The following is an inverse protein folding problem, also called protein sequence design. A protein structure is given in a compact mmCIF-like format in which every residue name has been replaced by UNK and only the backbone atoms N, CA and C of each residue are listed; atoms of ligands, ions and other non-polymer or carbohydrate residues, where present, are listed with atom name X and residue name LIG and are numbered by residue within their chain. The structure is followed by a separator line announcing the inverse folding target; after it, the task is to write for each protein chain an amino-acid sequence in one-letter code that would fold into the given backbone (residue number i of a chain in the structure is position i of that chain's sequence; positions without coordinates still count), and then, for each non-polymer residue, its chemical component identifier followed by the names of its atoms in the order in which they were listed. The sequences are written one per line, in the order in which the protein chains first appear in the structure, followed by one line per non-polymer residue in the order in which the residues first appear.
data_IF_019280853534
#
_entry.id   IF_019280853534
#
_cell.length_a   1.000
_cell.length_b   1.000
_cell.length_c   1.000
_cell.angle_alpha   90.00
_cell.angle_beta   90.00
_cell.angle_gamma   90.00
#
_symmetry.space_group_name_H-M   'P 1'
#
loop_
_entity.id
_entity.type
_entity.pdbx_description
1 polymer ?
#
# COMPACT_ATOMS: atom_id res chain seq x y z
N UNK A 1 -24.02 27.30 -30.59
CA UNK A 1 -23.26 26.80 -31.19
C UNK A 1 -22.27 25.72 -30.23
N UNK A 2 -22.68 24.28 -30.17
CA UNK A 2 -22.04 23.49 -30.03
C UNK A 2 -20.38 23.64 -30.40
N UNK A 3 -19.39 23.17 -29.03
CA UNK A 3 -18.25 23.35 -29.88
C UNK A 3 -17.53 22.40 -29.98
N UNK A 4 -16.98 22.50 -31.32
CA UNK A 4 -16.04 21.27 -31.95
C UNK A 4 -15.06 20.61 -30.86
N UNK A 5 -14.95 19.28 -30.88
CA UNK A 5 -14.35 18.30 -30.00
C UNK A 5 -12.89 18.67 -30.98
N UNK A 6 -12.10 18.90 -30.73
CA UNK A 6 -10.55 19.37 -31.14
C UNK A 6 -10.09 17.89 -31.34
N UNK A 7 -10.40 17.37 -32.78
CA UNK A 7 -9.60 16.20 -33.16
C UNK A 7 -8.65 15.53 -32.63
N UNK A 8 -8.17 14.69 -32.16
CA UNK A 8 -6.94 14.41 -31.03
C UNK A 8 -6.32 13.83 -32.27
N UNK A 9 -4.69 14.52 -32.37
CA UNK A 9 -4.24 14.15 -33.77
C UNK A 9 -3.76 12.84 -33.55
N UNK A 10 -2.88 12.32 -34.33
CA UNK A 10 -2.55 10.87 -34.65
C UNK A 10 -1.43 10.69 -35.26
N UNK A 11 -0.94 9.41 -34.86
CA UNK A 11 0.70 9.71 -35.93
C UNK A 11 0.53 9.51 -37.10
N UNK A 12 -0.57 9.40 -38.09
CA UNK A 12 -0.41 9.17 -39.30
C UNK A 12 -0.58 10.77 -39.62
N UNK A 13 -1.22 11.88 -39.09
CA UNK A 13 -1.54 13.11 -38.73
C UNK A 13 -0.55 14.28 -39.00
N UNK A 14 0.50 13.56 -38.07
CA UNK A 14 2.22 13.96 -38.28
C UNK A 14 2.38 13.44 -39.10
N UNK A 15 2.96 12.21 -39.29
CA UNK A 15 3.51 11.94 -40.96
C UNK A 15 2.62 12.89 -41.90
N UNK A 16 1.85 13.05 -41.76
CA UNK A 16 1.11 14.04 -43.38
C UNK A 16 1.76 15.44 -43.18
N UNK A 17 2.16 15.79 -42.15
CA UNK A 17 2.37 17.31 -41.65
C UNK A 17 3.58 17.18 -42.04
N UNK A 18 4.39 16.40 -41.67
CA UNK A 18 5.71 16.57 -41.85
C UNK A 18 6.49 15.90 -43.12
N UNK A 19 5.43 15.08 -43.78
CA UNK A 19 5.85 14.96 -45.04
C UNK A 19 6.62 13.72 -45.13
N UNK A 20 6.67 12.80 -43.91
CA UNK A 20 7.34 11.21 -43.90
C UNK A 20 6.39 10.36 -43.79
N UNK A 21 7.00 9.35 -43.87
CA UNK A 21 6.03 7.96 -43.98
C UNK A 21 5.82 7.89 -42.12
N UNK A 22 4.78 6.69 -41.53
CA UNK A 22 4.62 6.67 -40.35
C UNK A 22 5.73 5.84 -39.67
N UNK A 23 5.63 4.91 -39.83
CA UNK A 23 6.94 4.60 -39.82
C UNK A 23 8.59 5.26 -39.33
N UNK A 24 8.88 6.50 -39.88
CA UNK A 24 9.75 7.22 -39.87
C UNK A 24 9.34 8.46 -38.81
N UNK A 25 8.34 8.85 -38.42
CA UNK A 25 7.55 9.08 -37.33
C UNK A 25 7.74 8.56 -35.89
N UNK A 26 7.60 7.34 -36.42
CA UNK A 26 7.37 5.96 -35.25
C UNK A 26 9.11 6.34 -34.82
N UNK A 27 9.99 5.80 -35.70
CA UNK A 27 11.56 5.88 -35.12
C UNK A 27 11.63 6.98 -34.99
N UNK A 28 11.46 8.37 -35.44
CA UNK A 28 12.05 9.61 -34.27
C UNK A 28 11.42 9.72 -32.75
N UNK A 29 10.09 9.11 -32.70
CA UNK A 29 9.69 9.14 -31.36
C UNK A 29 10.56 8.10 -30.24
N UNK A 30 11.23 7.35 -30.71
CA UNK A 30 11.70 5.71 -30.35
C UNK A 30 13.38 6.39 -30.39
N UNK A 31 13.74 7.76 -30.80
CA UNK A 31 15.05 8.03 -30.76
C UNK A 31 15.93 6.71 -31.53
N UNK A 32 15.44 6.47 -32.45
CA UNK A 32 16.39 5.57 -33.45
C UNK A 32 17.42 6.10 -34.02
N UNK A 33 18.39 5.85 -34.16
CA UNK A 33 20.00 6.47 -34.61
C UNK A 33 20.05 6.43 -35.96
N UNK A 34 19.09 5.88 -37.07
CA UNK A 34 19.06 5.13 -38.58
C UNK A 34 18.44 6.26 -38.85
N UNK A 35 17.82 7.66 -38.22
CA UNK A 35 17.10 8.47 -38.57
C UNK A 35 17.84 9.55 -39.16
N UNK A 36 18.05 10.29 -39.98
CA UNK A 36 18.92 11.24 -40.36
C UNK A 36 18.59 12.52 -39.34
N UNK A 37 19.55 13.28 -38.84
CA UNK A 37 19.60 14.53 -37.95
C UNK A 37 18.31 15.55 -38.75
N UNK A 38 18.01 15.44 -39.92
CA UNK A 38 17.55 16.82 -40.54
C UNK A 38 16.09 15.61 -40.93
N UNK A 39 15.37 14.76 -41.06
CA UNK A 39 14.68 14.35 -41.03
C UNK A 39 13.61 14.34 -39.33
N UNK A 40 14.71 14.00 -38.63
CA UNK A 40 14.39 13.84 -36.93
C UNK A 40 13.53 15.23 -36.44
N UNK A 41 14.50 16.62 -36.86
CA UNK A 41 14.67 17.31 -36.64
C UNK A 41 12.99 18.32 -37.25
N UNK A 42 12.76 17.98 -38.68
CA UNK A 42 11.86 18.23 -39.51
C UNK A 42 10.37 17.90 -38.53
N UNK A 43 10.39 16.60 -38.16
CA UNK A 43 8.93 15.44 -37.53
C UNK A 43 9.24 16.28 -35.77
N UNK A 44 10.10 16.51 -35.39
CA UNK A 44 10.13 17.38 -34.04
C UNK A 44 9.80 18.49 -33.71
N UNK A 45 9.53 19.29 -34.93
CA UNK A 45 9.31 20.93 -35.34
C UNK A 45 7.53 20.67 -35.26
N UNK A 46 7.25 19.43 -36.18
CA UNK A 46 5.84 19.45 -36.49
C UNK A 46 5.00 18.94 -35.03
N UNK A 47 5.74 18.12 -34.28
CA UNK A 47 5.46 17.50 -33.09
C UNK A 47 5.11 18.75 -31.96
N UNK A 48 5.95 19.59 -32.38
CA UNK A 48 5.98 20.69 -30.97
C UNK A 48 4.96 22.05 -31.84
N UNK A 49 4.89 22.16 -32.61
CA UNK A 49 3.87 23.04 -33.19
C UNK A 49 2.21 22.61 -33.32
N UNK A 50 2.13 21.42 -33.47
CA UNK A 50 0.85 20.75 -33.75
C UNK A 50 0.06 20.28 -31.90
N UNK A 51 1.60 20.42 -30.80
CA UNK A 51 0.62 19.89 -29.76
C UNK A 51 0.55 18.34 -29.75
N UNK A 52 0.90 17.85 -30.38
CA UNK A 52 1.19 16.05 -30.67
C UNK A 52 1.26 15.50 -29.44
N UNK A 53 0.95 15.03 -28.34
CA UNK A 53 1.21 14.21 -27.45
C UNK A 53 1.19 12.86 -27.64
N UNK A 54 2.89 12.23 -27.74
CA UNK A 54 2.09 10.57 -28.52
C UNK A 54 1.29 9.46 -27.39
N UNK A 55 0.53 8.72 -27.84
CA UNK A 55 -0.28 7.90 -27.25
C UNK A 55 0.66 7.17 -26.29
N UNK A 56 0.54 6.76 -25.38
CA UNK A 56 1.62 5.36 -24.66
C UNK A 56 0.75 4.46 -24.99
N UNK A 57 -0.36 4.37 -25.03
CA UNK A 57 -0.80 2.88 -25.68
C UNK A 57 -0.82 2.62 -27.32
N UNK A 58 0.01 3.66 -27.88
CA UNK A 58 0.46 3.27 -29.62
C UNK A 58 1.89 3.02 -29.28
N UNK A 59 2.22 3.55 -28.16
CA UNK A 59 4.27 2.91 -27.65
C UNK A 59 4.24 1.41 -27.64
N UNK A 60 3.05 1.07 -26.44
CA UNK A 60 3.01 0.04 -26.15
C UNK A 60 2.33 -1.51 -27.14
N UNK A 61 1.87 -0.88 -28.10
CA UNK A 61 1.38 -1.77 -29.32
C UNK A 61 2.46 -2.66 -29.81
N UNK A 62 3.88 -1.93 -29.76
CA UNK A 62 4.85 -2.17 -30.68
C UNK A 62 5.88 -3.07 -29.89
N UNK A 63 5.61 -3.60 -28.97
CA UNK A 63 6.64 -4.98 -28.06
C UNK A 63 7.45 -3.91 -27.14
N UNK A 64 7.06 -2.53 -26.95
CA UNK A 64 7.71 -1.72 -25.99
C UNK A 64 6.76 -2.05 -24.34
N UNK A 65 7.37 -2.32 -23.18
CA UNK A 65 6.57 -1.74 -21.82
C UNK A 65 5.85 -0.87 -22.00
N UNK A 66 4.41 -0.85 -21.30
CA UNK A 66 3.30 -0.04 -20.91
C UNK A 66 3.66 1.16 -20.42
N UNK A 67 5.12 1.06 -19.43
CA UNK A 67 5.53 1.89 -18.41
C UNK A 67 4.27 2.21 -17.54
N UNK A 68 3.32 1.24 -17.15
CA UNK A 68 2.08 1.06 -16.12
C UNK A 68 2.22 0.21 -15.50
N UNK A 69 2.02 0.24 -13.63
CA UNK A 69 2.77 -0.77 -12.91
C UNK A 69 0.67 -0.35 -11.86
N UNK A 70 -0.09 -1.79 -11.92
CA UNK A 70 -0.75 -1.97 -11.19
C UNK A 70 -0.87 -1.80 -9.47
N UNK A 71 -1.71 -1.46 -9.00
CA UNK A 71 -1.84 -1.20 -7.50
C UNK A 71 -3.07 -1.41 -7.08
N UNK A 72 -2.95 -2.68 -6.27
CA UNK A 72 -4.50 -3.31 -5.99
C UNK A 72 -4.58 -2.98 -4.37
N UNK A 73 -5.07 -2.16 -4.07
CA UNK A 73 -5.39 -1.95 -2.48
C UNK A 73 -6.55 -2.71 -1.78
N UNK A 74 -6.47 -3.13 -0.71
CA UNK A 74 -7.77 -3.87 -0.34
C UNK A 74 -8.92 -2.77 -0.02
N UNK A 75 -8.63 -1.67 0.42
CA UNK A 75 -9.32 -0.39 0.93
C UNK A 75 -8.83 1.14 0.79
N UNK A 76 -8.98 2.18 -0.13
CA UNK A 76 -9.00 3.19 -0.18
C UNK A 76 -8.61 3.93 0.68
N UNK A 77 -9.74 3.63 1.89
CA UNK A 77 -9.68 4.28 2.92
C UNK A 77 -9.07 4.34 3.87
N UNK A 78 -8.01 3.57 3.93
CA UNK A 78 -7.06 2.95 4.87
C UNK A 78 -5.61 3.38 5.24
N UNK A 79 -5.56 3.98 6.10
CA UNK A 79 -4.32 4.65 6.26
C UNK A 79 -3.09 4.03 6.50
N UNK A 80 -2.97 2.84 6.80
CA UNK A 80 -1.98 2.15 6.32
C UNK A 80 -1.46 1.98 5.07
N UNK A 81 -2.42 1.10 3.95
CA UNK A 81 -2.21 1.10 2.47
C UNK A 81 -2.04 2.63 1.68
N UNK A 82 -3.10 3.41 2.51
CA UNK A 82 -2.09 5.02 1.80
C UNK A 82 -0.94 5.50 2.08
N UNK A 83 -0.09 4.91 3.02
CA UNK A 83 1.04 4.96 3.26
C UNK A 83 2.37 4.47 2.73
N UNK A 84 1.82 3.20 2.35
CA UNK A 84 2.43 1.85 1.51
C UNK A 84 2.22 2.67 0.03
N UNK A 85 1.33 3.08 -0.76
CA UNK A 85 0.40 3.42 -1.35
C UNK A 85 1.49 4.86 -2.05
N UNK A 86 1.67 5.45 -1.25
CA UNK A 86 2.73 6.57 -1.40
C UNK A 86 4.21 6.14 -1.58
N UNK A 87 4.65 5.19 -0.65
CA UNK A 87 6.07 4.75 -0.96
C UNK A 87 6.16 4.51 -2.53
N UNK A 88 5.25 3.26 -2.53
CA UNK A 88 5.19 2.29 -4.01
C UNK A 88 5.44 3.70 -5.16
N UNK A 89 4.80 4.94 -5.17
CA UNK A 89 4.44 5.65 -5.76
C UNK A 89 5.80 6.57 -6.27
N UNK A 90 6.30 6.88 -5.14
CA UNK A 90 7.66 7.53 -5.17
C UNK A 90 8.85 6.74 -6.09
N UNK A 91 9.27 5.64 -5.39
CA UNK A 91 9.94 4.82 -6.38
C UNK A 91 9.43 4.75 -8.02
N UNK A 92 7.97 3.89 -8.37
CA UNK A 92 7.91 4.01 -9.69
C UNK A 92 7.71 5.28 -10.41
N UNK A 93 7.21 6.43 -9.76
CA UNK A 93 7.30 7.41 -10.50
C UNK A 93 9.59 8.25 -11.01
N UNK A 94 9.83 8.03 -9.97
CA UNK A 94 11.19 8.02 -9.87
C UNK A 94 11.76 7.12 -11.35
N UNK A 95 11.59 6.15 -11.60
CA UNK A 95 11.39 5.12 -12.62
C UNK A 95 10.67 5.17 -13.63
N UNK A 96 10.57 6.41 -14.49
CA UNK A 96 9.52 6.50 -14.82
C UNK A 96 8.23 5.64 -15.39
N UNK A 97 7.55 4.70 -14.52
CA UNK A 97 6.48 4.29 -14.59
C UNK A 97 5.11 5.29 -13.81
N UNK A 98 4.04 5.02 -14.43
CA UNK A 98 2.67 5.55 -13.85
C UNK A 98 2.00 4.00 -13.38
N UNK A 99 1.12 4.90 -12.41
CA UNK A 99 0.25 3.76 -11.87
C UNK A 99 -1.52 3.63 -11.94
N UNK A 100 -1.93 2.66 -12.03
CA UNK A 100 -3.53 2.21 -11.89
C UNK A 100 -3.83 1.76 -10.79
N UNK A 101 -4.64 2.34 -9.85
CA UNK A 101 -4.88 1.53 -8.54
C UNK A 101 -6.19 1.54 -8.88
N UNK A 102 -6.34 0.51 -8.01
CA UNK A 102 -7.54 -0.21 -7.99
C UNK A 102 -8.22 -0.93 -6.59
N UNK A 103 -9.42 -1.08 -5.54
CA UNK A 103 -9.23 -1.76 -4.89
C UNK A 103 -10.77 -2.91 -4.91
N UNK A 104 -10.08 -3.80 -4.01
CA UNK A 104 -10.55 -5.23 -3.76
C UNK A 104 -11.21 -4.98 -2.84
N UNK A 105 -11.57 -4.43 -1.76
CA UNK A 105 -12.82 -4.50 -0.48
C UNK A 105 -12.50 -6.04 -0.19
N UNK A 106 -11.21 -6.46 0.06
CA UNK A 106 -11.20 -7.56 1.02
C UNK A 106 -11.76 -9.24 -0.05
N UNK A 107 -12.27 -8.63 -1.44
CA UNK A 107 -13.28 -9.76 -1.93
C UNK A 107 -11.70 -9.96 -3.38
N UNK A 108 -11.93 -11.88 -2.92
CA UNK A 108 -10.95 -12.77 -3.95
C UNK A 108 -11.42 -12.82 -5.32
N UNK A 109 -12.87 -12.53 -5.76
CA UNK A 109 -13.77 -12.73 -6.56
C UNK A 109 -13.14 -11.32 -7.26
N UNK A 110 -13.39 -9.44 -6.52
CA UNK A 110 -12.64 -8.49 -7.06
C UNK A 110 -11.43 -8.64 -7.57
N UNK A 111 -10.32 -9.40 -6.77
CA UNK A 111 -9.10 -9.50 -6.70
C UNK A 111 -8.40 -10.06 -8.51
N UNK A 112 -9.67 -11.54 -8.81
CA UNK A 112 -9.70 -11.53 -9.75
C UNK A 112 -10.00 -10.85 -11.08
N UNK A 113 -11.41 -10.10 -11.19
CA UNK A 113 -11.74 -8.99 -12.11
C UNK A 113 -10.57 -8.22 -12.68
N UNK A 114 -10.27 -7.72 -11.38
CA UNK A 114 -9.09 -6.42 -11.39
C UNK A 114 -7.62 -6.62 -12.06
N UNK A 115 -7.30 -8.06 -11.34
CA UNK A 115 -6.49 -8.72 -11.90
C UNK A 115 -6.62 -8.85 -13.64
N UNK A 116 -7.84 -9.44 -14.04
CA UNK A 116 -7.53 -9.19 -15.44
C UNK A 116 -8.22 -8.47 -16.36
N UNK A 117 -8.12 -7.22 -15.60
CA UNK A 117 -8.60 -5.76 -16.12
C UNK A 117 -6.96 -5.61 -16.42
N UNK A 118 -6.09 -5.37 -15.52
CA UNK A 118 -4.81 -5.19 -15.29
C UNK A 118 -4.33 -5.83 -16.85
N UNK A 119 -4.47 -7.07 -16.45
CA UNK A 119 -3.85 -7.96 -17.86
C UNK A 119 -3.96 -7.98 -19.36
N UNK A 120 -5.49 -7.16 -19.15
CA UNK A 120 -6.03 -6.77 -20.64
C UNK A 120 -5.65 -5.56 -21.24
N UNK A 121 -4.94 -4.26 -19.79
CA UNK A 121 -4.30 -3.11 -20.74
C UNK A 121 -2.94 -2.82 -20.66
N UNK A 122 -2.34 -4.71 -20.59
CA UNK A 122 -0.81 -4.85 -20.24
C UNK A 122 -0.10 -4.34 -19.21
N UNK A 123 -0.15 -3.90 -18.22
CA UNK A 123 0.79 -3.37 -17.35
C UNK A 123 1.52 -4.26 -17.10
N UNK A 124 2.85 -3.52 -16.92
CA UNK A 124 4.09 -4.13 -16.76
C UNK A 124 4.66 -5.32 -15.61
N UNK A 125 3.33 -4.52 -14.66
CA UNK A 125 3.66 -5.44 -13.15
C UNK A 125 2.73 -5.69 -12.35
N UNK A 126 2.24 -5.69 -11.61
CA UNK A 126 1.43 -5.68 -10.29
C UNK A 126 1.97 -5.40 -8.74
N UNK A 127 1.55 -4.70 -7.89
CA UNK A 127 1.70 -4.67 -6.40
C UNK A 127 0.23 -5.01 -5.52
N UNK A 128 0.12 -5.83 -4.95
CA UNK A 128 -1.22 -6.46 -3.98
C UNK A 128 -1.30 -6.47 -3.33
N UNK A 129 -2.07 -5.67 -2.44
CA UNK A 129 -2.42 -5.79 -1.25
C UNK A 129 -2.62 -7.18 -0.43
N UNK A 130 -2.39 -7.97 0.21
CA UNK A 130 -2.94 -9.43 0.74
C UNK A 130 -3.68 -9.00 1.86
N UNK A 131 -4.64 -10.14 1.79
CA UNK A 131 -5.61 -10.07 3.26
C UNK A 131 -5.73 -11.42 3.30
N UNK A 132 -6.27 -11.38 4.88
CA UNK A 132 -6.63 -13.22 5.29
C UNK A 132 -7.19 -14.01 3.98
N UNK A 133 -7.16 -15.36 3.74
CA UNK A 133 -7.68 -15.63 2.55
C UNK A 133 -7.23 -15.36 1.03
N UNK A 134 -6.44 -14.57 0.91
CA UNK A 134 -5.88 -14.27 0.05
C UNK A 134 -5.36 -15.75 -1.17
N UNK A 135 -5.52 -15.80 -2.13
CA UNK A 135 -4.98 -16.93 -2.90
C UNK A 135 -4.15 -15.72 -4.23
N UNK A 136 -3.16 -16.45 -3.72
CA UNK A 136 -2.01 -16.36 -4.89
C UNK A 136 -1.61 -16.65 -6.26
N UNK A 137 -2.80 -18.27 -6.51
CA UNK A 137 -2.78 -18.10 -8.00
C UNK A 137 -3.29 -17.67 -8.89
N UNK A 138 -4.52 -16.51 -7.99
CA UNK A 138 -4.87 -15.35 -9.14
C UNK A 138 -3.55 -14.22 -9.60
N UNK A 139 -2.46 -14.47 -9.26
CA UNK A 139 -1.16 -13.85 -9.92
C UNK A 139 -0.78 -14.57 -10.81
N UNK A 140 -0.73 -15.62 -11.29
CA UNK A 140 0.06 -16.61 -12.04
C UNK A 140 0.36 -16.11 -13.67
N UNK A 141 -0.63 -15.37 -13.70
CA UNK A 141 -0.33 -14.66 -15.10
C UNK A 141 0.44 -13.14 -15.14
N UNK A 142 0.77 -12.88 -14.07
CA UNK A 142 1.73 -11.74 -14.12
C UNK A 142 3.05 -12.24 -13.56
N UNK A 143 3.13 -14.25 -12.76
CA UNK A 143 4.50 -14.62 -12.32
C UNK A 143 5.06 -13.90 -11.46
N UNK A 144 6.54 -13.78 -11.67
CA UNK A 144 7.52 -12.95 -11.49
C UNK A 144 7.46 -11.29 -11.55
N UNK A 145 6.32 -10.56 -11.76
CA UNK A 145 5.95 -9.56 -12.84
C UNK A 145 4.66 -8.88 -11.41
N UNK A 146 4.69 -9.87 -10.18
CA UNK A 146 3.85 -9.29 -8.80
C UNK A 146 4.75 -9.50 -7.99
N UNK A 147 4.01 -8.23 -6.85
CA UNK A 147 4.77 -8.44 -5.10
C UNK A 147 3.50 -8.06 -4.47
N UNK A 148 3.38 -9.26 -3.47
CA UNK A 148 2.27 -8.71 -2.61
C UNK A 148 2.96 -7.69 -1.18
N UNK A 149 1.90 -6.94 -0.53
CA UNK A 149 2.11 -6.71 0.78
C UNK A 149 1.34 -7.03 1.73
N UNK A 150 1.48 -6.94 2.95
CA UNK A 150 1.09 -7.58 4.37
C UNK A 150 0.66 -9.06 4.65
N UNK A 151 1.28 -9.89 3.55
CA UNK A 151 0.95 -11.24 3.71
C UNK A 151 1.80 -12.08 3.35
N UNK A 152 2.10 -12.83 3.78
CA UNK A 152 3.55 -13.89 3.37
C UNK A 152 3.09 -15.05 2.79
N UNK A 153 3.42 -15.30 1.53
CA UNK A 153 3.47 -16.18 0.02
C UNK A 153 4.44 -16.88 -0.23
N UNK A 154 4.02 -18.39 -0.59
CA UNK A 154 4.95 -18.97 -1.05
C UNK A 154 5.70 -19.41 -2.39
N UNK A 155 4.37 -18.03 -3.67
CA UNK A 155 4.78 -18.33 -4.87
C UNK A 155 5.09 -17.15 -5.62
N UNK A 156 4.99 -15.88 -4.32
CA UNK A 156 5.13 -14.57 -5.16
C UNK A 156 6.08 -13.30 -4.12
N UNK A 157 6.86 -12.76 -4.78
CA UNK A 157 7.47 -12.34 -3.97
C UNK A 157 6.71 -11.59 -3.10
N UNK A 158 7.29 -11.18 -1.09
CA UNK A 158 6.38 -10.33 -0.75
C UNK A 158 7.12 -9.48 0.19
N UNK A 159 6.18 -8.42 0.78
CA UNK A 159 7.22 -7.90 2.01
C UNK A 159 5.39 -7.72 2.56
N UNK A 160 5.84 -8.73 3.89
CA UNK A 160 5.23 -8.52 5.04
C UNK A 160 5.52 -7.62 6.44
N UNK A 161 4.59 -7.82 7.06
CA UNK A 161 4.73 -6.90 8.33
C UNK A 161 5.09 -7.94 9.62
N UNK A 162 6.14 -6.72 10.67
CA UNK A 162 6.55 -7.54 12.01
C UNK A 162 5.43 -7.28 12.71
N UNK A 163 4.53 -8.21 12.24
CA UNK A 163 3.08 -7.82 13.32
C UNK A 163 3.33 -8.14 14.47
N UNK A 164 4.17 -9.06 15.29
CA UNK A 164 4.86 -9.45 16.47
C UNK A 164 5.32 -8.40 17.11
N UNK A 165 6.28 -7.77 16.22
CA UNK A 165 7.45 -6.89 17.19
C UNK A 165 6.34 -5.31 17.35
N UNK A 166 5.35 -5.06 16.59
CA UNK A 166 4.50 -3.67 16.55
C UNK A 166 3.69 -3.84 17.79
N UNK A 167 3.63 -5.53 18.34
CA UNK A 167 2.59 -4.90 19.73
C UNK A 167 3.56 -5.95 20.88
N UNK A 168 5.01 -6.27 20.40
CA UNK A 168 5.68 -6.11 21.17
C UNK A 168 6.47 -5.11 22.07
N UNK A 169 7.04 -4.24 21.15
CA UNK A 169 7.10 -2.94 21.22
C UNK A 169 6.13 -1.84 22.27
N UNK A 170 4.75 -2.22 22.07
CA UNK A 170 3.89 -0.98 22.66
C UNK A 170 3.65 -1.82 23.99
N UNK A 171 3.99 -3.34 23.88
CA UNK A 171 3.93 -3.61 25.91
C UNK A 171 5.13 -3.36 26.31
N UNK A 172 6.82 -3.70 26.02
CA UNK A 172 7.57 -3.38 26.47
C UNK A 172 8.28 -1.60 27.10
N UNK A 173 7.18 -0.70 26.02
CA UNK A 173 7.02 0.81 26.32
C UNK A 173 6.03 1.18 27.67
N UNK A 174 5.28 0.20 27.83
CA UNK A 174 4.18 0.30 28.98
C UNK A 174 5.05 -0.80 30.29
N UNK A 175 5.29 -1.88 30.15
CA UNK A 175 6.00 -2.24 31.25
C UNK A 175 7.23 -2.08 31.64
N UNK A 176 8.18 -1.44 30.89
CA UNK A 176 9.28 -0.52 31.08
C UNK A 176 9.04 0.56 31.75
N UNK A 177 8.08 1.45 32.21
CA UNK A 177 7.31 2.13 33.02
C UNK A 177 7.00 1.49 34.09
N UNK A 178 6.72 0.36 34.65
CA UNK A 178 6.31 -0.30 35.45
C UNK A 178 4.83 -0.46 35.76
N UNK A 179 4.05 -0.19 34.52
CA UNK A 179 2.76 -0.60 34.47
C UNK A 179 2.33 -2.24 34.29
N UNK A 180 1.57 -2.13 35.05
CA UNK A 180 1.27 -3.77 35.57
C UNK A 180 -0.38 -4.39 34.82
N UNK A 181 -1.35 -3.21 34.66
CA UNK A 181 -2.48 -3.41 34.35
C UNK A 181 -2.94 -2.72 33.03
N UNK A 182 -2.44 -3.62 31.90
CA UNK A 182 -2.45 -3.36 30.59
C UNK A 182 -3.70 -4.12 29.77
N UNK A 183 -4.63 -3.51 29.19
CA UNK A 183 -5.70 -4.18 28.22
C UNK A 183 -5.17 -4.04 26.65
N UNK A 184 -5.81 -5.01 25.98
CA UNK A 184 -5.83 -4.90 24.92
C UNK A 184 -6.96 -4.76 23.80
N UNK A 185 -7.15 -3.59 22.90
CA UNK A 185 -7.87 -3.83 22.04
C UNK A 185 -7.58 -4.12 20.13
N UNK A 186 -8.59 -5.45 20.06
CA UNK A 186 -7.87 -5.93 19.19
C UNK A 186 -9.08 -6.04 17.90
N UNK A 187 -8.06 -6.51 16.22
CA UNK A 187 -9.35 -7.17 15.60
C UNK A 187 -9.84 -7.84 15.80
N UNK A 188 -11.01 -8.41 14.65
CA UNK A 188 -11.35 -9.82 14.46
C UNK A 188 -10.28 -11.14 14.34
N UNK A 189 -10.21 -12.16 14.91
CA UNK A 189 -9.42 -13.30 14.88
C UNK A 189 -9.36 -13.88 13.27
N UNK A 190 -10.52 -13.35 12.92
CA UNK A 190 -10.36 -13.95 11.08
C UNK A 190 -9.38 -13.67 10.58
N UNK A 191 -9.00 -12.13 11.20
CA UNK A 191 -8.36 -11.44 9.94
C UNK A 191 -6.71 -11.96 11.03
N UNK A 192 -6.23 -12.56 9.97
CA UNK A 192 -5.12 -13.40 10.31
C UNK A 192 -3.91 -12.50 11.10
N UNK A 193 -3.63 -11.36 10.37
CA UNK A 193 -2.60 -10.43 10.70
C UNK A 193 -2.90 -9.32 11.52
N UNK A 194 -3.95 -8.41 11.01
CA UNK A 194 -4.19 -7.39 11.64
C UNK A 194 -4.87 -7.66 13.51
N UNK A 195 -5.48 -9.22 13.46
CA UNK A 195 -6.47 -9.53 14.40
C UNK A 195 -5.41 -10.85 15.28
N UNK A 196 -5.23 -12.15 14.72
CA UNK A 196 -4.59 -12.91 15.05
C UNK A 196 -3.23 -12.90 15.67
N UNK A 197 -2.15 -12.18 15.16
CA UNK A 197 -0.75 -12.17 14.77
C UNK A 197 -0.69 -11.21 15.94
N UNK A 198 -1.40 -10.42 16.00
CA UNK A 198 -1.14 -9.05 16.91
C UNK A 198 -1.48 -9.59 18.43
N UNK A 199 -3.14 -9.88 18.46
CA UNK A 199 -3.37 -10.72 19.95
C UNK A 199 -2.64 -11.51 20.33
N UNK A 200 -2.00 -12.95 19.90
CA UNK A 200 -1.08 -13.63 19.94
C UNK A 200 0.27 -12.85 20.71
N UNK A 201 0.60 -12.04 20.09
CA UNK A 201 1.64 -10.80 20.39
C UNK A 201 1.81 -10.83 21.72
N UNK A 202 0.58 -10.15 22.33
CA UNK A 202 -0.16 -9.50 23.32
C UNK A 202 -0.02 -10.54 24.64
N UNK A 203 -1.09 -12.01 24.10
CA UNK A 203 -0.71 -12.89 25.38
C UNK A 203 0.34 -13.45 25.39
N UNK A 204 1.60 -13.42 24.63
CA UNK A 204 2.88 -14.23 24.46
C UNK A 204 3.67 -12.82 25.93
N UNK A 205 3.43 -11.58 25.44
CA UNK A 205 3.90 -10.45 25.91
C UNK A 205 3.28 -10.53 27.97
N UNK A 206 1.98 -10.82 27.99
CA UNK A 206 1.18 -10.86 29.04
C UNK A 206 2.05 -12.37 30.03
N UNK A 207 2.27 -13.39 29.31
CA UNK A 207 2.62 -14.49 29.86
C UNK A 207 4.46 -14.22 30.07
N UNK A 208 5.43 -13.63 29.52
CA UNK A 208 5.79 -13.41 29.95
C UNK A 208 6.77 -12.28 30.97
N UNK A 209 5.77 -11.57 31.47
CA UNK A 209 5.45 -10.14 32.52
C UNK A 209 4.70 -10.68 33.57
N UNK A 210 3.74 -11.88 33.18
CA UNK A 210 3.21 -12.36 34.33
C UNK A 210 1.95 -11.65 34.56
N UNK A 211 1.75 -10.88 33.76
CA UNK A 211 0.31 -9.79 33.51
C UNK A 211 -1.11 -10.58 33.11
N UNK A 212 -1.93 -10.77 34.46
CA UNK A 212 -3.21 -11.42 33.76
C UNK A 212 -3.83 -10.99 32.15
N UNK A 213 -4.53 -11.30 31.74
CA UNK A 213 -4.84 -11.27 30.08
C UNK A 213 -5.81 -10.36 29.77
N UNK A 214 -6.42 -8.68 29.74
CA UNK A 214 -7.66 -8.80 29.27
C UNK A 214 -7.66 -7.81 28.05
N UNK A 215 -8.64 -8.38 27.50
CA UNK A 215 -8.56 -8.21 26.11
C UNK A 215 -9.92 -8.30 25.59
N UNK A 216 -10.17 -7.05 24.69
CA UNK A 216 -11.79 -7.46 23.31
C UNK A 216 -10.90 -7.51 22.11
N UNK A 217 -11.46 -7.43 21.12
CA UNK A 217 -12.05 -8.09 19.57
C UNK A 217 -13.18 -7.71 18.79
N UNK A 218 -12.48 -7.11 18.10
CA UNK A 218 -13.91 -6.51 16.90
C UNK A 218 -13.90 -6.22 15.40
N UNK A 219 -14.57 -5.09 14.87
CA UNK A 219 -13.78 -4.78 13.69
C UNK A 219 -13.27 -3.88 13.43
N UNK A 220 -12.43 -3.67 12.92
CA UNK A 220 -11.25 -2.36 12.38
C UNK A 220 -12.14 -1.19 12.03
N UNK A 221 -12.99 -0.46 12.86
CA UNK A 221 -13.59 0.87 13.07
C UNK A 221 -13.40 1.76 14.11
N UNK A 222 -13.35 2.83 14.38
CA UNK A 222 -13.96 3.53 15.60
C UNK A 222 -15.09 3.59 16.26
N UNK A 223 -16.21 2.65 15.91
CA UNK A 223 -17.16 3.21 16.32
C UNK A 223 -16.67 0.94 17.34
N UNK A 224 -16.81 0.53 16.40
CA UNK A 224 -16.21 -1.02 17.18
C UNK A 224 -15.28 -0.51 18.44
N UNK A 225 -14.50 -0.41 18.56
CA UNK A 225 -13.11 0.07 19.42
C UNK A 225 -13.91 0.95 20.41
N UNK A 226 -14.48 2.07 20.53
CA UNK A 226 -15.14 2.84 21.15
C UNK A 226 -16.23 2.25 22.10
N UNK A 227 -17.46 1.37 21.47
CA UNK A 227 -18.02 0.52 21.94
C UNK A 227 -17.50 -0.43 23.16
N UNK A 228 -16.44 -1.04 22.46
CA UNK A 228 -15.91 -1.99 23.25
C UNK A 228 -14.96 -1.87 24.20
N UNK A 229 -14.51 -0.21 24.40
CA UNK A 229 -13.79 0.11 25.45
C UNK A 229 -13.67 -0.66 26.74
N UNK A 230 -15.26 -0.34 27.40
CA UNK A 230 -15.88 -0.04 28.92
C UNK A 230 -15.65 -1.81 28.98
N UNK A 231 -15.43 -2.80 28.01
CA UNK A 231 -15.39 -4.57 28.64
C UNK A 231 -13.54 -4.65 28.51
N UNK A 232 -12.98 -3.62 28.52
CA UNK A 232 -11.46 -4.13 28.48
C UNK A 232 -11.04 -2.91 29.67
N UNK A 233 -11.84 -2.20 30.37
CA UNK A 233 -11.32 -0.64 31.38
C UNK A 233 -12.08 -1.39 32.69
N UNK A 234 -11.02 -0.85 33.33
CA UNK A 234 -11.42 -1.65 35.26
C UNK A 234 -11.19 0.02 35.80
N UNK A 235 -11.17 -0.14 36.93
CA UNK A 235 -10.63 0.93 37.80
C UNK A 235 -9.34 1.00 38.19
N UNK A 236 -8.75 -0.35 37.54
CA UNK A 236 -7.11 -0.54 38.39
C UNK A 236 -6.65 -0.31 36.14
N UNK A 237 -7.21 -0.31 35.10
CA UNK A 237 -6.59 -0.26 33.86
C UNK A 237 -5.54 1.29 33.93
N UNK A 238 -4.64 1.02 33.55
CA UNK A 238 -3.30 1.60 33.65
C UNK A 238 -3.00 2.23 32.05
N UNK A 239 -3.07 1.05 31.18
CA UNK A 239 -2.67 1.39 29.46
C UNK A 239 -3.79 0.30 28.84
N UNK A 240 -4.24 0.64 27.77
CA UNK A 240 -4.33 -0.04 26.70
C UNK A 240 -3.90 -0.08 25.16
N UNK A 241 -3.22 -1.36 25.16
CA UNK A 241 -2.79 -1.30 24.06
C UNK A 241 -3.60 -1.63 22.34
N UNK A 242 -3.44 -1.09 21.30
CA UNK A 242 -4.98 -1.03 20.58
C UNK A 242 -3.72 -1.66 19.23
N UNK A 243 -4.31 -2.51 18.61
CA UNK A 243 -3.88 -3.19 17.51
C UNK A 243 -3.50 -2.46 16.19
N UNK A 244 -4.29 -1.08 16.27
CA UNK A 244 -4.09 -0.20 15.02
C UNK A 244 -4.80 1.42 15.92
N UNK A 245 -4.52 2.94 15.02
CA UNK A 245 -4.29 3.67 15.49
C UNK A 245 -5.78 3.83 14.70
N UNK A 246 -6.92 3.34 14.80
CA UNK A 246 -8.19 3.46 14.01
C UNK A 246 -8.79 2.99 15.20
N UNK A 247 -8.16 1.95 16.09
CA UNK A 247 -9.21 1.24 17.18
C UNK A 247 -8.68 2.25 18.68
N UNK A 248 -7.10 2.79 18.19
CA UNK A 248 -6.92 3.49 19.60
C UNK A 248 -7.43 4.80 19.47
N UNK A 249 -7.76 5.15 18.60
CA UNK A 249 -8.72 6.54 18.38
C UNK A 249 -10.27 6.52 19.08
N UNK A 250 -10.71 5.43 18.65
CA UNK A 250 -11.67 5.22 19.45
C UNK A 250 -12.33 4.87 20.87
N UNK A 251 -11.15 3.96 21.12
CA UNK A 251 -10.62 3.62 22.79
C UNK A 251 -10.16 4.86 23.26
N UNK A 252 -9.34 6.18 23.22
CA UNK A 252 -8.87 7.51 23.41
C UNK A 252 -10.59 8.15 23.37
N UNK A 253 -11.26 8.44 22.35
CA UNK A 253 -12.44 8.86 22.66
C UNK A 253 -13.36 8.60 23.98
N UNK A 254 -13.17 7.44 24.07
CA UNK A 254 -14.30 6.65 25.05
C UNK A 254 -13.71 7.24 26.52
N UNK A 255 -12.39 7.00 26.50
CA UNK A 255 -11.43 7.15 27.61
C UNK A 255 -11.83 8.93 28.32
N UNK A 256 -11.76 9.90 27.11
CA UNK A 256 -12.18 11.25 27.35
C UNK A 256 -13.70 11.65 27.71
N UNK A 257 -14.66 10.93 26.93
CA UNK A 257 -15.73 10.76 27.86
C UNK A 257 -15.82 10.58 29.29
N UNK A 258 -15.35 9.26 29.54
CA UNK A 258 -15.17 9.01 30.95
C UNK A 258 -14.43 9.80 31.56
N UNK A 259 -13.77 10.38 31.30
CA UNK A 259 -12.84 11.33 32.33
C UNK A 259 -11.42 10.74 32.76
N UNK A 260 -11.44 9.41 32.34
CA UNK A 260 -10.28 8.64 32.67
C UNK A 260 -8.34 8.83 31.27
N UNK A 261 -8.40 10.34 31.91
CA UNK A 261 -7.42 10.56 31.07
C UNK A 261 -5.75 10.09 32.04
N UNK A 262 -6.14 9.52 33.06
CA UNK A 262 -5.51 8.45 33.37
C UNK A 262 -4.27 7.36 32.87
N UNK A 263 -5.43 6.69 31.71
CA UNK A 263 -5.13 5.45 31.11
C UNK A 263 -4.54 5.86 29.58
N UNK A 264 -3.31 5.21 29.70
CA UNK A 264 -2.24 5.46 28.69
C UNK A 264 -2.83 4.22 27.36
N UNK A 265 -3.09 5.24 26.12
CA UNK A 265 -3.69 4.32 24.59
C UNK A 265 -1.69 4.41 23.86
N UNK A 266 -1.69 3.23 23.54
CA UNK A 266 -1.07 2.92 21.95
C UNK A 266 -1.80 2.45 20.98
N UNK A 267 -1.39 2.76 20.03
CA UNK A 267 -1.69 2.47 18.44
C UNK A 267 -0.54 1.78 18.02
N UNK A 268 -1.18 1.42 16.45
CA UNK A 268 0.61 1.03 15.74
C UNK A 268 -0.45 1.53 14.31
N UNK A 269 0.26 2.23 13.53
CA UNK A 269 0.51 3.11 12.16
C UNK A 269 1.11 4.46 12.56
N UNK A 270 1.78 4.85 12.73
CA UNK A 270 2.51 6.04 13.21
C UNK A 270 0.96 7.05 12.35
N UNK A 271 0.05 7.24 12.91
CA UNK A 271 -1.00 8.19 12.28
C UNK A 271 -0.65 9.71 12.83
N UNK A 272 -0.28 10.76 12.22
CA UNK A 272 0.00 12.24 12.97
C UNK A 272 -1.92 12.40 13.78
N UNK A 273 -2.53 11.89 13.26
CA UNK A 273 -4.13 12.14 13.48
C UNK A 273 -4.17 11.94 15.33
N UNK A 274 -3.72 10.70 15.41
CA UNK A 274 -3.77 9.96 16.31
C UNK A 274 -3.06 11.01 17.68
N UNK A 275 -2.09 11.39 17.24
CA UNK A 275 -1.22 11.82 18.64
C UNK A 275 -1.79 13.48 18.47
N UNK A 276 -1.96 14.02 17.49
CA UNK A 276 -2.70 15.98 17.12
C UNK A 276 -3.59 15.82 17.74
N UNK A 277 -5.59 14.61 17.85
CA UNK A 277 -6.56 14.58 18.64
C UNK A 277 -6.32 13.98 20.39
N UNK A 278 -5.35 13.18 20.57
CA UNK A 278 -5.29 12.58 21.58
C UNK A 278 -3.51 12.77 22.09
N UNK A 279 -3.18 13.68 22.63
CA UNK A 279 -1.73 13.88 22.86
C UNK A 279 -1.07 12.96 23.98
N UNK A 280 -2.03 12.26 24.79
CA UNK A 280 -1.69 11.33 25.64
C UNK A 280 -1.34 9.68 25.03
N UNK A 281 -1.63 9.81 24.15
CA UNK A 281 -1.26 8.49 23.04
C UNK A 281 0.13 8.47 22.54
N UNK A 282 0.69 7.45 22.50
CA UNK A 282 1.79 7.08 21.20
C UNK A 282 1.52 5.98 20.27
N UNK A 283 1.90 5.88 19.18
CA UNK A 283 1.74 4.95 17.97
C UNK A 283 3.31 4.09 17.78
N UNK A 284 2.98 2.69 17.28
CA UNK A 284 4.53 2.36 16.58
C UNK A 284 4.28 2.34 15.18
N UNK A 285 5.21 2.55 14.97
CA UNK A 285 5.68 3.02 13.22
C UNK A 285 6.04 1.52 12.61
N UNK A 286 4.61 0.94 11.75
CA UNK A 286 5.16 -0.27 11.01
C UNK A 286 6.25 -0.16 9.75
N UNK A 287 6.85 0.64 9.98
CA UNK A 287 7.24 0.95 8.45
C UNK A 287 6.30 1.50 7.21
N UNK A 288 5.19 1.16 7.11
CA UNK A 288 4.46 1.25 6.05
C UNK A 288 4.51 1.92 4.70
N UNK A 289 5.62 3.43 4.81
CA UNK A 289 6.11 3.69 3.79
C UNK A 289 6.84 3.12 3.36
N UNK A 290 8.07 2.78 4.33
CA UNK A 290 9.06 2.03 3.68
C UNK A 290 9.10 0.70 3.37
N UNK A 291 8.21 -0.33 3.61
CA UNK A 291 7.56 -1.41 3.03
C UNK A 291 6.68 -0.79 1.31
N UNK A 292 5.83 0.21 0.98
CA UNK A 292 5.87 0.07 0.05
C UNK A 292 6.55 0.54 -0.79
N UNK A 293 7.57 1.17 -0.64
CA UNK A 293 9.47 1.53 -1.58
C UNK A 293 10.25 0.10 -1.73
N UNK A 294 9.87 -0.57 -0.54
CA UNK A 294 10.55 -2.08 -0.97
C UNK A 294 9.93 -2.82 -1.89
N UNK A 295 8.67 -2.78 -1.72
CA UNK A 295 7.68 -3.83 -2.78
C UNK A 295 8.33 -3.28 -4.07
N UNK A 296 7.77 -2.03 -4.49
CA UNK A 296 8.02 -1.28 -5.85
C UNK A 296 9.39 -1.84 -6.33
N UNK A 297 10.72 -1.53 -5.39
CA UNK A 297 12.12 -1.66 -5.45
C UNK A 297 12.08 -2.87 -6.08
N UNK A 298 11.64 -4.17 -5.45
CA UNK A 298 11.40 -5.64 -5.32
C UNK A 298 10.95 -5.81 -7.40
N UNK A 299 9.94 -5.35 -7.23
CA UNK A 299 9.00 -5.46 -8.50
C UNK A 299 10.12 -4.87 -9.83
N UNK A 300 10.36 -3.40 -9.53
CA UNK A 300 11.24 -3.11 -10.94
C UNK A 300 12.63 -4.10 -10.86
N UNK A 301 12.93 -4.49 -9.89
CA UNK A 301 14.36 -5.73 -10.10
C UNK A 301 13.65 -6.62 -10.99
N UNK A 302 12.59 -7.02 -10.78
CA UNK A 302 12.24 -8.18 -11.33
C UNK A 302 11.64 -7.96 -12.94
N UNK A 303 11.04 -7.07 -12.96
CA UNK A 303 11.30 -6.53 -14.70
C UNK A 303 12.16 -6.05 -15.09
N UNK A 304 13.37 -5.43 -14.43
CA UNK A 304 14.65 -5.55 -15.53
C UNK A 304 15.03 -6.76 -15.32
N UNK A 305 14.69 -7.69 -14.63
CA UNK A 305 16.13 -9.60 -14.71
C UNK A 305 15.11 -10.10 -14.04
N UNK A 306 15.47 -11.28 -14.54
CA UNK A 306 14.75 -12.43 -13.69
C UNK A 306 15.28 -12.39 -12.40
N UNK A 307 14.68 -12.47 -11.44
CA UNK A 307 15.30 -12.66 -9.97
C UNK A 307 14.35 -13.70 -9.52
N UNK A 308 14.81 -14.22 -8.25
CA UNK A 308 14.09 -15.23 -7.17
C UNK A 308 13.46 -14.66 -6.55
N UNK A 309 11.87 -14.72 -6.28
CA UNK A 309 11.04 -14.98 -5.37
C UNK A 309 11.42 -14.64 -4.09
N UNK A 310 11.39 -13.46 -3.47
CA UNK A 310 12.09 -12.61 -2.45
C UNK A 310 11.05 -12.18 -1.15
N UNK A 311 11.46 -12.57 -0.38
CA UNK A 311 10.14 -12.49 1.15
C UNK A 311 11.51 -11.77 1.80
N UNK A 312 10.26 -10.47 2.17
CA UNK A 312 10.99 -9.50 3.29
C UNK A 312 9.82 -9.44 4.28
N UNK A 313 10.36 -8.98 5.09
CA UNK A 313 9.95 -8.52 6.73
C UNK A 313 10.34 -7.06 7.56
N UNK A 314 8.60 -6.36 7.53
CA UNK A 314 9.32 -4.69 7.55
C UNK A 314 9.48 -4.62 8.89
N UNK A 315 10.71 -4.17 9.57
CA UNK A 315 10.32 -3.83 10.86
C UNK A 315 10.15 -2.62 11.54
N UNK A 316 9.35 -2.82 12.70
CA UNK A 316 8.41 -1.72 13.29
C UNK A 316 9.16 -1.20 14.45
N UNK A 317 9.17 -0.17 14.33
CA UNK A 317 9.79 0.72 15.02
C UNK A 317 9.26 1.58 16.25
N UNK A 318 9.82 2.33 17.60
CA UNK A 318 8.84 3.65 17.97
C UNK A 318 9.27 4.75 17.67
N UNK A 319 8.33 5.54 17.30
CA UNK A 319 8.26 6.88 17.24
C UNK A 319 9.52 7.57 18.11
N UNK A 320 10.48 8.53 17.02
CA UNK A 320 11.45 9.49 17.55
C UNK A 320 10.91 10.26 18.64
#
# INVERSE_FOLDING_TARGET
MTPKQAQKLTILDIAKLAGVGKSTVSRVLTQDPRVKPATREKVEQVIRESGYVPSKSAQSMRGGNSRVIGILVSRLDSPSENKAVRGILEVIYAADYDAVIMESQFSTDKTREHIAVLEKRNVDGVIVFGFSGFDCAILDSFSQRAVVIAVDTDSVSSVSYDNKGMISLAMAQFTGQGLKHISYMGVDIADRTTGQLRLDAYLDACAQQHIAPCYQTGELSYDSAYTLTDAVLSTQTQAIVCASDTLAMGVAKRLQELNRTDVLVSGVGATDLLQFMFPNTFSVDPGYFDAGQRAADLLLQHLRQSADVTHLVQRSRLPC
#
